data_IF_656016934454
#
_entry.id   IF_656016934454
#
_cell.length_a   1.000
_cell.length_b   1.000
_cell.length_c   1.000
_cell.angle_alpha   90.00
_cell.angle_beta   90.00
_cell.angle_gamma   90.00
#
_symmetry.space_group_name_H-M   'P 1'
#
loop_
_entity.id
_entity.type
_entity.pdbx_description
1 polymer ?
#
# COMPACT_ATOMS: atom_id res chain seq x y z
N UNK A 1 12.23 -50.10 -25.06
CA UNK A 1 12.09 -48.40 -25.13
C UNK A 1 13.15 -47.93 -26.17
N UNK A 2 12.87 -47.47 -27.29
CA UNK A 2 13.68 -46.78 -28.42
C UNK A 2 14.40 -45.70 -28.05
N UNK A 3 15.96 -45.55 -28.29
CA UNK A 3 16.63 -44.36 -27.54
C UNK A 3 15.84 -42.73 -28.35
N UNK A 4 15.18 -42.80 -29.21
CA UNK A 4 14.71 -42.04 -29.69
C UNK A 4 13.33 -41.38 -29.12
N UNK A 5 12.56 -42.36 -28.61
CA UNK A 5 11.54 -41.27 -27.58
C UNK A 5 12.48 -40.92 -25.78
N UNK A 6 13.79 -41.30 -25.47
CA UNK A 6 14.20 -40.63 -24.40
C UNK A 6 14.45 -39.45 -24.75
N UNK A 7 15.16 -38.66 -26.10
CA UNK A 7 15.50 -37.66 -26.62
C UNK A 7 13.72 -36.40 -26.62
N UNK A 8 13.06 -36.65 -27.12
CA UNK A 8 11.79 -35.85 -26.75
C UNK A 8 11.24 -35.41 -25.57
N UNK A 9 11.55 -36.38 -24.32
CA UNK A 9 10.69 -36.63 -23.00
C UNK A 9 12.14 -35.15 -22.09
N UNK A 10 13.56 -36.12 -22.55
CA UNK A 10 14.93 -34.85 -21.79
C UNK A 10 14.29 -33.71 -22.62
N UNK A 11 13.86 -33.15 -23.44
CA UNK A 11 13.54 -31.97 -24.25
C UNK A 11 12.50 -31.31 -23.13
N UNK A 12 11.51 -31.72 -23.17
CA UNK A 12 10.10 -31.36 -22.82
C UNK A 12 10.87 -30.87 -21.02
N UNK A 13 11.15 -31.42 -20.29
CA UNK A 13 11.78 -31.37 -18.99
C UNK A 13 12.44 -29.92 -18.43
N UNK A 14 13.90 -29.77 -19.90
CA UNK A 14 14.59 -28.92 -19.88
C UNK A 14 13.68 -27.39 -19.97
N UNK A 15 12.57 -27.12 -20.76
CA UNK A 15 12.38 -26.05 -21.38
C UNK A 15 11.45 -25.69 -20.16
N UNK A 16 10.35 -26.88 -19.22
CA UNK A 16 10.11 -26.46 -17.80
C UNK A 16 10.92 -26.07 -16.66
N UNK A 17 12.26 -26.45 -16.27
CA UNK A 17 13.06 -25.93 -15.33
C UNK A 17 13.66 -24.37 -16.01
N UNK A 18 13.87 -23.97 -17.12
CA UNK A 18 14.33 -22.95 -17.41
C UNK A 18 12.41 -21.65 -17.32
N UNK A 19 11.81 -21.76 -17.35
CA UNK A 19 10.55 -20.67 -17.00
C UNK A 19 10.27 -21.32 -15.09
N UNK A 20 11.01 -22.01 -14.36
CA UNK A 20 10.60 -21.68 -13.06
C UNK A 20 11.55 -21.03 -12.55
N UNK A 21 13.04 -20.80 -13.02
CA UNK A 21 14.03 -19.88 -12.54
C UNK A 21 14.06 -18.41 -12.38
N UNK A 22 13.15 -17.89 -13.18
CA UNK A 22 12.92 -16.48 -14.02
C UNK A 22 12.20 -15.75 -13.13
N UNK A 23 11.73 -15.95 -12.28
CA UNK A 23 10.65 -15.11 -11.21
C UNK A 23 11.51 -14.70 -9.84
N UNK A 24 13.00 -14.84 -9.75
CA UNK A 24 13.70 -14.17 -8.91
C UNK A 24 13.31 -13.05 -9.10
N UNK A 25 12.70 -11.60 -8.56
CA UNK A 25 12.76 -10.75 -8.93
C UNK A 25 13.89 -9.40 -8.90
N UNK A 26 15.00 -9.78 -9.75
CA UNK A 26 15.99 -8.39 -9.00
C UNK A 26 15.47 -7.57 -8.67
N UNK A 27 14.68 -7.82 -7.28
CA UNK A 27 14.98 -6.63 -6.10
C UNK A 27 16.19 -5.93 -5.71
N UNK A 28 16.69 -4.65 -5.52
CA UNK A 28 17.51 -4.28 -5.25
C UNK A 28 17.24 -4.02 -3.17
N UNK A 29 17.87 -4.51 -3.09
CA UNK A 29 18.45 -3.75 -1.16
C UNK A 29 17.34 -2.35 -0.98
N UNK A 30 17.31 -1.82 -1.98
CA UNK A 30 17.13 -0.61 -2.25
C UNK A 30 15.30 -0.69 -1.87
N UNK A 31 15.12 -1.62 -3.46
CA UNK A 31 13.29 -1.52 -3.01
C UNK A 31 12.82 -2.94 -2.42
N UNK A 32 13.98 -3.48 -1.56
CA UNK A 32 13.25 -4.51 -0.34
C UNK A 32 13.13 -3.15 0.57
N UNK A 33 13.81 -2.26 1.17
CA UNK A 33 13.95 -1.51 2.20
C UNK A 33 12.36 -0.45 1.83
N UNK A 34 12.19 0.12 0.86
CA UNK A 34 11.35 1.11 0.13
C UNK A 34 10.14 0.08 0.39
N UNK A 35 9.80 -1.05 -0.16
CA UNK A 35 8.61 -1.70 0.44
C UNK A 35 8.22 -2.01 1.63
N UNK A 36 9.26 -2.16 2.90
CA UNK A 36 9.29 -2.39 4.02
C UNK A 36 8.90 -1.02 4.80
N UNK A 37 9.47 0.26 4.43
CA UNK A 37 9.21 1.28 5.02
C UNK A 37 7.73 1.80 4.76
N UNK A 38 7.22 1.55 3.53
CA UNK A 38 5.68 1.52 3.08
C UNK A 38 5.36 0.74 3.84
N UNK A 39 5.08 -0.31 3.91
CA UNK A 39 4.45 -1.74 4.83
C UNK A 39 4.74 -0.85 6.54
N UNK A 40 5.35 -0.60 7.18
CA UNK A 40 5.70 0.18 8.04
C UNK A 40 4.81 1.33 8.57
N UNK A 41 4.86 1.88 7.79
CA UNK A 41 4.09 3.51 7.64
C UNK A 41 2.75 3.14 7.48
N UNK A 42 2.11 1.98 6.75
CA UNK A 42 0.69 1.73 6.49
C UNK A 42 0.33 1.03 7.82
N UNK A 43 1.15 0.71 8.51
CA UNK A 43 0.94 0.29 9.69
C UNK A 43 0.76 1.32 11.01
N UNK A 44 1.19 2.32 10.60
CA UNK A 44 1.32 3.89 11.43
C UNK A 44 2.45 3.63 12.90
N UNK A 45 3.36 3.10 12.22
CA UNK A 45 4.71 2.41 13.06
C UNK A 45 5.75 3.80 12.88
N UNK A 46 5.56 4.63 11.81
CA UNK A 46 6.35 5.30 11.13
C UNK A 46 6.04 6.96 11.33
N UNK A 47 6.60 7.81 11.85
CA UNK A 47 6.23 8.78 12.12
C UNK A 47 6.76 9.86 10.54
N UNK A 48 5.61 10.56 10.32
CA UNK A 48 6.06 11.26 9.01
C UNK A 48 5.80 12.89 8.97
N UNK A 49 6.22 13.97 8.16
CA UNK A 49 6.33 15.23 7.91
C UNK A 49 5.66 15.12 6.89
N UNK A 50 4.46 15.55 6.51
CA UNK A 50 4.03 16.07 5.25
C UNK A 50 4.01 17.33 5.53
N UNK A 51 4.26 18.28 4.00
CA UNK A 51 4.23 19.72 4.02
C UNK A 51 4.17 19.49 2.06
N UNK A 52 2.60 20.76 2.57
CA UNK A 52 1.92 21.09 1.22
C UNK A 52 2.53 22.40 0.94
N UNK A 53 2.97 22.45 -0.18
CA UNK A 53 3.50 24.07 -0.63
C UNK A 53 3.33 25.19 -2.15
N UNK A 54 3.20 25.80 -1.99
CA UNK A 54 2.72 26.59 -3.37
C UNK A 54 4.68 27.04 -4.11
N UNK A 55 4.73 25.84 -5.07
CA UNK A 55 6.01 26.63 -5.56
C UNK A 55 6.25 28.09 -6.22
N UNK A 56 5.16 28.82 -6.34
CA UNK A 56 5.43 30.19 -6.81
C UNK A 56 5.95 30.74 -5.50
N UNK A 57 5.30 30.85 -4.29
CA UNK A 57 5.16 31.90 -4.06
C UNK A 57 6.14 31.30 -2.35
N UNK A 58 6.38 29.79 -2.08
CA UNK A 58 7.14 30.06 -1.49
C UNK A 58 6.34 29.43 0.04
N UNK A 59 5.05 29.48 -0.22
CA UNK A 59 4.46 29.38 1.01
C UNK A 59 3.94 27.97 1.15
N UNK A 60 4.06 28.34 2.64
CA UNK A 60 3.70 26.35 3.53
C UNK A 60 2.21 26.89 3.27
N UNK A 61 1.53 25.57 2.98
CA UNK A 61 -0.78 25.87 2.94
C UNK A 61 -1.11 24.55 4.06
N UNK A 62 -0.27 23.46 4.24
CA UNK A 62 -0.36 22.36 5.13
C UNK A 62 1.05 22.12 5.32
N UNK A 63 1.17 21.64 6.95
CA UNK A 63 1.47 20.46 7.56
C UNK A 63 0.70 20.05 8.19
N UNK A 64 1.07 18.04 8.22
CA UNK A 64 0.83 17.21 8.72
C UNK A 64 1.80 16.60 9.21
N UNK A 65 1.74 16.11 10.50
CA UNK A 65 3.29 15.16 11.47
C UNK A 65 2.60 14.11 12.18
N UNK A 66 3.11 12.90 11.84
CA UNK A 66 2.75 11.88 12.49
C UNK A 66 2.53 10.60 12.23
N UNK A 67 2.08 9.74 12.90
CA UNK A 67 1.76 8.27 11.98
C UNK A 67 0.65 8.38 10.68
N UNK A 68 1.63 7.97 9.84
CA UNK A 68 0.44 8.46 8.65
C UNK A 68 1.17 7.89 7.66
N UNK A 69 0.35 6.75 7.25
CA UNK A 69 -0.10 6.18 5.36
C UNK A 69 -0.08 7.15 4.16
N UNK A 70 0.57 7.03 3.23
CA UNK A 70 -0.01 7.84 2.10
C UNK A 70 -0.53 7.38 0.54
N UNK A 71 -1.06 7.83 0.16
CA UNK A 71 -1.14 7.04 -1.37
C UNK A 71 -1.27 8.12 -2.50
N UNK A 72 -0.75 7.83 -3.26
CA UNK A 72 -0.30 9.46 -4.82
C UNK A 72 -1.28 8.45 -5.56
N UNK A 73 -2.47 9.13 -5.86
CA UNK A 73 -3.25 8.95 -7.42
C UNK A 73 -3.19 9.75 -8.37
N UNK A 74 -1.59 10.83 -8.26
CA UNK A 74 -1.47 11.28 -9.62
C UNK A 74 -1.76 13.04 -9.60
N UNK A 75 -3.03 13.44 -9.13
CA UNK A 75 -3.19 14.60 -8.44
C UNK A 75 -4.31 14.66 -7.81
N UNK A 76 -4.24 13.50 -6.95
CA UNK A 76 -4.17 13.95 -4.86
C UNK A 76 -3.79 12.71 -4.61
N UNK A 77 -2.72 13.44 -3.05
CA UNK A 77 -2.56 12.53 -2.31
C UNK A 77 -3.62 12.60 -1.37
N UNK A 78 -3.68 11.00 -0.79
CA UNK A 78 -4.16 10.79 0.39
C UNK A 78 -3.49 10.57 1.50
N UNK A 79 -4.06 11.23 2.32
CA UNK A 79 -3.19 10.62 4.15
C UNK A 79 -3.82 10.38 4.76
N UNK A 80 -3.09 9.13 5.50
CA UNK A 80 -4.50 8.83 6.65
C UNK A 80 -3.35 9.01 7.73
N UNK A 81 -3.70 9.74 8.87
CA UNK A 81 -2.56 9.55 10.11
C UNK A 81 -3.77 9.27 11.07
N UNK A 82 -2.60 8.46 11.67
CA UNK A 82 -3.50 7.76 13.25
C UNK A 82 -3.57 9.24 14.68
N UNK A 83 -4.34 9.60 14.94
CA UNK A 83 -4.33 11.06 15.73
C UNK A 83 -4.84 10.29 17.13
N UNK A 84 -5.21 8.87 17.85
CA UNK A 84 -5.11 8.40 18.98
C UNK A 84 -5.42 6.68 19.00
N UNK A 85 -5.59 6.52 20.26
CA UNK A 85 -6.07 4.88 20.33
C UNK A 85 -7.37 4.87 19.51
N UNK A 86 -7.16 4.12 18.29
CA UNK A 86 -8.61 3.76 17.52
C UNK A 86 -8.95 4.76 16.63
N UNK A 87 -8.09 5.71 16.62
CA UNK A 87 -8.86 7.61 16.32
C UNK A 87 -7.89 7.49 14.73
N UNK A 88 -8.59 8.00 13.87
CA UNK A 88 -7.99 8.10 12.57
C UNK A 88 -8.64 9.00 11.83
N UNK A 89 -7.81 10.30 11.16
CA UNK A 89 -7.91 11.11 10.54
C UNK A 89 -7.43 10.70 8.66
N UNK A 90 -8.30 11.25 7.69
CA UNK A 90 -8.14 11.12 6.20
C UNK A 90 -8.06 12.14 5.86
N UNK A 91 -7.18 12.76 4.85
CA UNK A 91 -6.69 14.27 4.63
C UNK A 91 -6.95 13.88 2.99
N UNK A 92 -7.73 14.51 1.93
CA UNK A 92 -7.36 14.53 0.81
C UNK A 92 -6.94 15.55 0.04
N UNK A 93 -5.47 15.62 -0.34
CA UNK A 93 -4.61 17.24 -1.03
C UNK A 93 -4.82 16.94 -1.96
N UNK A 94 -5.63 17.93 -2.91
CA UNK A 94 -5.57 17.82 -4.37
C UNK A 94 -4.08 18.76 -5.04
N UNK A 95 -3.67 18.16 -5.69
CA UNK A 95 -2.22 18.60 -6.75
C UNK A 95 -2.67 19.35 -7.61
N UNK A 96 -1.68 20.64 -8.06
CA UNK A 96 -2.22 21.33 -8.72
C UNK A 96 -0.50 21.99 -9.33
N UNK A 97 -0.58 22.63 -10.80
CA UNK A 97 0.61 23.02 -11.27
C UNK A 97 2.22 23.91 -10.42
N UNK A 98 0.91 24.28 -9.36
CA UNK A 98 1.44 25.45 -8.60
C UNK A 98 1.42 24.38 -7.11
N UNK A 99 0.76 23.72 -6.84
CA UNK A 99 0.50 23.12 -5.55
C UNK A 99 1.42 21.43 -5.06
N UNK A 100 2.12 21.26 -4.59
CA UNK A 100 3.51 20.22 -4.59
C UNK A 100 3.11 19.98 -3.02
N UNK A 101 3.78 18.78 -2.77
CA UNK A 101 3.82 18.31 -1.89
C UNK A 101 5.42 17.63 -1.85
N UNK A 102 5.94 17.88 -0.08
CA UNK A 102 6.79 17.28 0.17
C UNK A 102 6.87 16.10 1.46
N UNK A 103 7.38 14.62 1.38
CA UNK A 103 7.13 13.88 2.85
C UNK A 103 8.41 13.57 3.05
N UNK A 104 8.54 13.92 4.30
CA UNK A 104 9.76 13.31 5.10
C UNK A 104 9.45 12.47 6.01
N UNK A 105 10.09 10.90 5.88
CA UNK A 105 10.15 10.13 7.14
C UNK A 105 10.58 10.96 8.56
N UNK A 106 10.54 11.08 9.48
CA UNK A 106 10.94 11.35 10.86
C UNK A 106 11.91 10.26 11.15
N UNK A 107 12.44 9.85 12.51
CA UNK A 107 13.43 9.36 13.24
C UNK A 107 13.61 8.12 12.27
N UNK A 108 15.16 7.36 11.45
CA UNK A 108 15.06 6.73 11.36
C UNK A 108 14.54 5.12 11.67
N UNK A 109 13.86 4.24 11.38
CA UNK A 109 13.56 3.11 11.51
C UNK A 109 14.47 2.06 10.75
N UNK A 110 14.15 1.11 11.56
CA UNK A 110 15.12 0.16 10.88
C UNK A 110 14.31 -1.34 10.08
N UNK A 111 14.75 -0.93 8.63
CA UNK A 111 13.71 -1.45 7.72
C UNK A 111 14.94 -2.48 7.50
N UNK A 112 14.82 -3.83 7.34
CA UNK A 112 15.70 -5.01 6.66
C UNK A 112 15.40 -4.87 5.31
N UNK A 113 16.94 -4.79 4.79
CA UNK A 113 16.63 -5.65 3.48
C UNK A 113 16.81 -6.66 3.01
N UNK A 114 16.88 -7.39 3.71
CA UNK A 114 17.02 -8.92 3.32
C UNK A 114 16.15 -9.90 3.79
N UNK A 115 14.79 -8.86 4.53
CA UNK A 115 13.90 -9.63 4.70
C UNK A 115 12.50 -9.20 4.41
N UNK A 116 11.83 -9.96 3.67
CA UNK A 116 10.36 -9.35 3.15
C UNK A 116 9.30 -9.05 4.37
N UNK A 117 8.72 -8.23 4.89
CA UNK A 117 7.70 -8.07 5.84
C UNK A 117 6.18 -8.34 4.86
N UNK A 118 5.71 -9.32 5.76
CA UNK A 118 3.77 -8.89 5.44
C UNK A 118 3.38 -9.06 6.98
N UNK A 119 2.50 -8.42 6.63
CA UNK A 119 1.60 -7.86 7.60
C UNK A 119 0.20 -8.60 7.96
N UNK A 120 -0.36 -9.41 8.81
CA UNK A 120 -1.59 -10.25 8.31
C UNK A 120 -2.19 -9.36 9.82
N UNK A 121 -3.72 -9.32 9.13
CA UNK A 121 -4.73 -7.88 10.12
C UNK A 121 -6.09 -8.81 10.01
N UNK A 122 -5.99 -9.90 11.79
CA UNK A 122 -6.92 -11.20 11.14
C UNK A 122 -8.54 -10.83 11.85
N UNK A 123 -8.38 -9.49 12.29
CA UNK A 123 -9.85 -9.07 12.71
C UNK A 123 -10.32 -8.43 11.71
N UNK A 124 -9.30 -7.98 10.18
CA UNK A 124 -10.45 -7.22 8.99
C UNK A 124 -10.91 -8.62 8.36
N UNK A 125 -10.17 -10.26 8.63
CA UNK A 125 -11.22 -11.29 8.07
C UNK A 125 -12.61 -11.05 8.26
N UNK A 126 -13.08 -11.20 9.80
CA UNK A 126 -14.73 -10.79 10.08
C UNK A 126 -15.06 -9.81 9.97
N UNK A 127 -16.21 -9.76 8.64
CA UNK A 127 -16.38 -8.07 8.36
C UNK A 127 -17.37 -7.73 9.22
N UNK A 128 -17.12 -6.56 10.21
CA UNK A 128 -18.26 -6.23 10.78
C UNK A 128 -19.70 -5.66 9.69
N UNK A 129 -21.27 -6.42 10.12
CA UNK A 129 -22.01 -6.38 9.41
C UNK A 129 -22.92 -5.13 9.81
N UNK A 130 -22.75 -3.87 9.27
CA UNK A 130 -23.96 -2.36 9.39
C UNK A 130 -25.15 -2.73 8.22
N UNK A 131 -26.00 -3.31 9.43
CA UNK A 131 -27.04 -3.55 8.82
C UNK A 131 -28.20 -2.42 8.62
N UNK A 132 -28.36 -1.59 7.13
CA UNK A 132 -29.42 -0.61 7.13
C UNK A 132 -30.56 -1.25 6.84
N UNK A 133 -31.80 -1.66 7.42
CA UNK A 133 -33.04 -1.71 6.65
C UNK A 133 -33.83 -0.88 7.02
N UNK A 134 -34.47 -0.56 6.04
CA UNK A 134 -35.74 0.55 6.36
C UNK A 134 -37.32 -0.48 6.14
N UNK A 135 -38.04 -0.10 6.95
CA UNK A 135 -39.61 -0.50 6.90
C UNK A 135 -40.21 -0.01 6.10
N UNK A 136 -39.86 1.34 4.94
CA UNK A 136 -40.99 2.36 4.89
C UNK A 136 -41.26 1.65 3.11
N UNK A 137 -40.49 0.41 2.66
CA UNK A 137 -40.88 -0.38 1.42
C UNK A 137 -41.93 -1.27 1.61
N UNK A 138 -42.02 -1.96 2.71
CA UNK A 138 -42.81 -2.98 2.79
C UNK A 138 -43.95 -2.67 1.88
N UNK A 139 -45.12 -3.58 1.01
CA UNK A 139 -46.03 -3.46 0.53
C UNK A 139 -47.05 -3.64 1.87
N UNK A 140 -47.74 -2.23 2.21
CA UNK A 140 -48.44 -2.39 2.52
C UNK A 140 -50.23 -2.93 1.86
N UNK A 141 -50.17 -4.30 2.29
CA UNK A 141 -51.48 -4.85 2.01
C UNK A 141 -52.37 -3.82 1.44
N UNK A 142 -52.83 -3.53 -0.04
CA UNK A 142 -53.54 -2.83 -0.46
C UNK A 142 -55.19 -4.01 -0.05
N UNK A 143 -56.32 -3.08 0.57
CA UNK A 143 -57.37 -3.25 0.80
C UNK A 143 -58.31 -3.96 -0.24
#
# INVERSE_FOLDING_TARGET
MNARRKKYIAGSLAAAALLGGGLAACSTDASMVSENLSKAADNFEVNRRIVMFNGITDQYLLTIEGPCSITDEGHQLEVVCKTGSGAYKKHFLGLSDNVSYFVEQGEPVTASANHYRVTFKPQQIIPDVDFRGSTEDLPKNQP
#
